data_IF_708956800975
#
_entry.id   IF_708956800975
#
_cell.length_a   1.000
_cell.length_b   1.000
_cell.length_c   1.000
_cell.angle_alpha   90.00
_cell.angle_beta   90.00
_cell.angle_gamma   90.00
#
_symmetry.space_group_name_H-M   'P 1'
#
loop_
_entity.id
_entity.type
_entity.pdbx_description
1 polymer ?
#
# COMPACT_ATOMS: atom_id res chain seq x y z
N UNK A 1 -23.78 14.20 -20.70
CA UNK A 1 -23.15 13.85 -19.55
C UNK A 1 -21.61 13.64 -19.60
N UNK A 2 -20.38 14.59 -19.50
CA UNK A 2 -19.39 15.07 -19.28
C UNK A 2 -18.90 13.76 -18.32
N UNK A 3 -18.21 12.98 -18.24
CA UNK A 3 -17.35 12.10 -17.38
C UNK A 3 -16.12 13.04 -17.16
N UNK A 4 -16.06 13.81 -16.00
CA UNK A 4 -15.11 13.61 -15.19
C UNK A 4 -14.28 12.69 -15.07
N UNK A 5 -13.52 12.48 -16.38
CA UNK A 5 -11.71 11.48 -15.94
C UNK A 5 -11.35 12.40 -14.65
N UNK A 6 -11.52 11.83 -13.20
CA UNK A 6 -10.90 12.21 -12.51
C UNK A 6 -9.25 11.50 -12.67
N UNK A 7 -8.47 12.12 -13.34
CA UNK A 7 -7.06 11.52 -13.09
C UNK A 7 -6.75 11.92 -12.24
N UNK A 8 -6.97 10.92 -11.32
CA UNK A 8 -6.20 11.12 -9.98
C UNK A 8 -4.54 10.73 -10.58
N UNK A 9 -3.67 12.01 -10.19
CA UNK A 9 -2.11 12.07 -10.75
C UNK A 9 -1.75 10.79 -10.13
N UNK A 10 -1.25 9.94 -10.96
CA UNK A 10 0.08 9.10 -10.12
C UNK A 10 1.06 9.66 -9.44
N UNK A 11 1.40 9.17 -8.41
CA UNK A 11 1.86 9.44 -7.37
C UNK A 11 3.39 8.19 -6.72
N UNK A 12 4.47 9.00 -7.61
CA UNK A 12 5.25 7.98 -7.47
C UNK A 12 5.79 7.65 -6.20
N UNK A 13 6.52 6.83 -5.66
CA UNK A 13 6.96 6.19 -4.06
C UNK A 13 8.00 5.72 -4.08
N UNK A 14 9.25 5.78 -3.33
CA UNK A 14 10.68 5.29 -3.72
C UNK A 14 11.09 4.63 -2.22
N UNK A 15 10.10 4.75 -0.72
CA UNK A 15 10.44 4.95 0.44
C UNK A 15 9.03 4.64 1.17
N UNK A 16 9.00 3.99 2.42
CA UNK A 16 7.67 4.03 3.26
C UNK A 16 7.19 5.05 3.56
N UNK A 17 5.59 4.82 3.17
CA UNK A 17 4.89 6.14 3.16
C UNK A 17 3.71 6.35 3.58
N UNK A 18 2.81 6.85 3.87
CA UNK A 18 1.42 7.09 4.31
C UNK A 18 0.90 7.30 3.02
N UNK A 19 -0.30 6.41 2.15
CA UNK A 19 -0.96 7.00 1.68
C UNK A 19 -2.35 7.19 1.81
N UNK A 20 -2.51 8.11 1.93
CA UNK A 20 -3.78 9.55 3.14
C UNK A 20 -4.75 9.75 2.07
N UNK A 21 -4.25 9.88 0.41
CA UNK A 21 -5.07 10.82 -0.50
C UNK A 21 -6.05 9.42 -0.85
N UNK A 22 -7.53 10.12 -0.97
CA UNK A 22 -8.61 9.61 -1.27
C UNK A 22 -8.80 9.32 -2.78
N UNK A 23 -9.14 7.94 -3.21
CA UNK A 23 -8.84 7.90 -4.83
C UNK A 23 -7.20 7.68 -5.12
N UNK A 24 -6.00 7.69 -4.22
CA UNK A 24 -5.15 8.11 -4.06
C UNK A 24 -4.20 7.12 -5.45
N UNK A 25 -3.53 7.13 -6.54
CA UNK A 25 -2.94 5.85 -7.26
C UNK A 25 -1.37 5.74 -6.57
N UNK A 26 -0.87 4.95 -6.46
CA UNK A 26 0.74 5.08 -5.56
C UNK A 26 1.60 3.75 -6.52
N UNK A 27 2.59 4.53 -7.03
CA UNK A 27 3.92 3.63 -8.07
C UNK A 27 5.19 3.53 -6.95
N UNK A 28 5.04 2.21 -6.67
CA UNK A 28 6.64 1.97 -6.01
C UNK A 28 7.40 1.96 -7.52
N UNK A 29 8.42 2.93 -7.11
CA UNK A 29 9.80 3.00 -7.86
C UNK A 29 11.00 2.78 -8.06
N UNK A 30 11.42 2.23 -6.70
CA UNK A 30 12.34 1.41 -5.99
C UNK A 30 12.28 0.32 -5.09
N UNK A 31 13.03 -0.88 -4.80
CA UNK A 31 13.27 -1.51 -3.95
C UNK A 31 13.03 -0.81 -2.46
N UNK A 32 12.81 -1.32 -1.57
CA UNK A 32 12.70 -0.64 -0.35
C UNK A 32 13.71 -1.80 0.81
N UNK A 33 14.77 -1.81 1.52
CA UNK A 33 15.54 -3.37 1.92
C UNK A 33 15.57 -2.47 3.15
N UNK A 34 15.19 -3.81 4.30
CA UNK A 34 15.63 -3.89 6.01
C UNK A 34 14.98 -2.41 6.41
N UNK A 35 13.43 -2.52 6.35
CA UNK A 35 12.95 -1.30 6.89
C UNK A 35 12.42 -1.68 8.26
N UNK A 36 12.70 -0.77 9.38
CA UNK A 36 12.54 -0.71 10.48
C UNK A 36 11.34 0.12 10.89
N UNK A 37 10.52 0.61 10.11
CA UNK A 37 9.18 0.79 10.10
C UNK A 37 7.99 0.33 11.10
N UNK A 38 7.48 0.59 12.00
CA UNK A 38 6.52 0.05 12.13
C UNK A 38 5.45 -0.25 11.51
N UNK A 39 5.39 0.18 10.09
CA UNK A 39 4.56 0.10 9.00
C UNK A 39 5.15 0.94 7.79
N UNK A 40 5.19 -0.15 6.75
CA UNK A 40 5.77 0.42 5.14
C UNK A 40 5.04 1.29 4.56
N UNK A 41 4.26 1.15 3.88
CA UNK A 41 2.59 1.48 3.56
C UNK A 41 1.73 1.83 4.52
N UNK A 42 1.34 2.60 4.85
CA UNK A 42 0.17 3.03 5.94
C UNK A 42 -1.08 3.73 5.03
N UNK A 43 -1.75 2.73 4.32
CA UNK A 43 -2.63 3.30 3.95
C UNK A 43 -3.85 3.85 4.61
N UNK A 44 -4.49 4.88 4.64
CA UNK A 44 -5.67 5.74 5.49
C UNK A 44 -6.65 6.16 5.25
N UNK A 45 -6.36 5.84 3.74
CA UNK A 45 -7.97 6.87 2.94
C UNK A 45 -8.26 5.42 2.30
N UNK A 46 -9.83 6.11 1.65
CA UNK A 46 -10.59 5.11 0.61
C UNK A 46 -10.29 5.26 -0.81
N UNK A 47 -10.57 3.90 -1.30
CA UNK A 47 -10.24 3.89 -2.79
C UNK A 47 -9.29 4.19 -3.46
N UNK A 48 -8.01 3.98 -2.56
CA UNK A 48 -6.84 3.63 -2.96
C UNK A 48 -5.66 2.44 -3.58
N UNK A 49 -5.03 2.91 -5.01
CA UNK A 49 -4.37 1.70 -5.76
C UNK A 49 -3.12 1.76 -5.05
N UNK A 50 -2.12 0.86 -4.74
CA UNK A 50 -0.46 1.14 -4.81
C UNK A 50 -0.45 -0.65 -5.64
N UNK A 51 0.61 0.15 -6.55
CA UNK A 51 1.25 -0.71 -7.36
C UNK A 51 2.93 -0.85 -7.10
N UNK A 52 2.83 -1.98 -6.50
CA UNK A 52 4.85 -1.70 -6.40
C UNK A 52 5.29 -2.73 -7.28
N UNK A 53 4.49 -2.29 -8.89
CA UNK A 53 5.55 -2.55 -10.32
C UNK A 53 6.54 -3.98 -10.33
N UNK A 54 6.30 -5.04 -8.92
CA UNK A 54 7.99 -5.92 -9.19
C UNK A 54 8.36 -5.67 -7.91
N UNK A 55 8.10 -4.23 -7.41
CA UNK A 55 9.56 -3.99 -6.29
C UNK A 55 9.18 -4.35 -4.75
N UNK A 56 10.16 -4.60 -4.59
CA UNK A 56 10.64 -4.97 -2.64
C UNK A 56 9.97 -4.34 -1.65
N UNK A 57 9.12 -4.58 -0.91
CA UNK A 57 9.09 -3.92 0.27
C UNK A 57 9.37 -4.87 1.96
N UNK A 58 10.61 -4.79 1.50
CA UNK A 58 11.51 -5.64 3.23
C UNK A 58 11.80 -5.05 4.36
N UNK A 59 11.38 -5.79 5.20
CA UNK A 59 11.08 -5.60 6.61
C UNK A 59 12.69 -6.03 7.35
N UNK A 60 12.73 -6.21 8.64
CA UNK A 60 13.59 -6.98 9.38
C UNK A 60 13.10 -7.88 10.72
N UNK A 61 12.19 -8.35 10.01
CA UNK A 61 11.25 -9.83 11.01
C UNK A 61 10.96 -9.27 12.18
N UNK A 62 10.66 -7.64 12.80
CA UNK A 62 9.66 -7.43 13.81
C UNK A 62 8.53 -8.02 13.40
N UNK A 63 8.05 -8.94 15.11
CA UNK A 63 6.99 -8.89 15.19
C UNK A 63 5.85 -8.03 15.06
N UNK A 64 4.51 -8.14 14.98
CA UNK A 64 3.50 -6.95 14.82
C UNK A 64 3.92 -5.74 13.90
N UNK A 65 4.66 -5.98 13.00
CA UNK A 65 5.32 -5.07 11.95
C UNK A 65 4.41 -5.47 10.25
N UNK A 66 3.45 -4.76 9.62
CA UNK A 66 3.24 -4.70 9.07
C UNK A 66 3.98 -3.89 7.38
N UNK A 67 4.26 -4.86 6.39
CA UNK A 67 4.83 -4.21 5.46
C UNK A 67 3.47 -3.17 4.41
N UNK A 68 2.75 -3.78 4.33
CA UNK A 68 1.66 -2.66 4.26
C UNK A 68 0.30 -3.41 4.79
N UNK A 69 0.08 -1.70 5.39
CA UNK A 69 -0.95 -1.94 6.54
C UNK A 69 -2.32 -1.28 5.91
N UNK A 70 -3.70 -1.17 5.36
CA UNK A 70 -4.70 -0.77 5.38
C UNK A 70 -5.89 -0.70 6.05
N UNK A 71 -6.50 0.35 6.36
CA UNK A 71 -7.84 0.11 7.53
C UNK A 71 -9.13 0.73 6.73
N UNK A 72 -8.66 1.35 5.91
CA UNK A 72 -10.32 1.93 4.82
C UNK A 72 -10.67 1.19 3.64
N UNK A 73 -11.93 1.38 3.44
CA UNK A 73 -12.51 0.31 1.82
C UNK A 73 -11.83 0.70 0.68
N UNK A 74 -11.97 -0.56 -0.07
CA UNK A 74 -11.64 -0.17 -1.39
C UNK A 74 -10.06 0.01 -1.85
N UNK A 75 -9.78 -1.00 -1.06
CA UNK A 75 -7.73 -0.78 -1.05
C UNK A 75 -7.81 -1.97 -1.98
N UNK A 76 -6.82 -1.23 -3.44
CA UNK A 76 -6.41 -2.36 -3.99
C UNK A 76 -4.69 -2.66 -3.84
N UNK A 77 -4.02 -3.33 -3.96
CA UNK A 77 -2.63 -3.55 -3.59
C UNK A 77 -1.64 -4.69 -4.31
N UNK A 78 -1.39 -4.61 -5.43
CA UNK A 78 -0.54 -5.46 -6.36
C UNK A 78 0.70 -5.07 -6.67
N UNK A 79 0.87 -6.39 -7.40
CA UNK A 79 2.49 -6.32 -7.50
C UNK A 79 3.80 -6.15 -6.58
N UNK A 80 3.11 -6.18 -5.98
CA UNK A 80 4.23 -5.93 -4.54
C UNK A 80 4.75 -7.46 -4.01
N UNK A 81 6.11 -6.99 -4.01
CA UNK A 81 6.74 -8.60 -3.30
C UNK A 81 7.13 -7.79 -1.80
N UNK A 82 6.47 -8.32 -0.73
CA UNK A 82 6.43 -8.11 0.57
C UNK A 82 7.29 -9.29 1.75
N UNK A 83 8.76 -9.01 2.23
CA UNK A 83 9.14 -10.17 2.87
C UNK A 83 9.72 -9.12 3.80
N UNK A 84 10.00 -9.79 5.02
CA UNK A 84 10.60 -9.80 6.04
C UNK A 84 9.70 -8.96 7.79
N UNK A 85 8.31 -8.74 7.19
CA UNK A 85 7.37 -8.50 8.16
C UNK A 85 7.01 -9.13 8.68
N UNK A 86 6.63 -8.64 10.20
CA UNK A 86 5.84 -9.72 11.18
C UNK A 86 4.36 -9.61 10.99
N UNK A 87 4.36 -9.00 9.42
CA UNK A 87 2.54 -9.42 8.56
C UNK A 87 3.01 -8.74 7.44
N UNK A 88 3.22 -9.93 6.60
CA UNK A 88 3.41 -8.84 4.40
C UNK A 88 2.83 -8.10 4.60
N UNK A 89 0.97 -8.64 4.24
CA UNK A 89 -0.28 -7.56 4.37
C UNK A 89 -1.01 -7.81 4.88
N UNK A 90 -1.53 -6.47 6.00
CA UNK A 90 -2.38 -6.29 6.94
C UNK A 90 -3.68 -5.38 6.60
N UNK A 91 -5.33 -6.08 6.61
CA UNK A 91 -6.48 -5.10 6.31
C UNK A 91 -6.77 -5.43 7.99
N UNK A 92 -7.43 -4.17 8.56
CA UNK A 92 -8.11 -3.98 9.80
C UNK A 92 -9.24 -3.30 9.34
N UNK A 93 -10.38 -3.77 9.65
CA UNK A 93 -11.28 -3.45 9.54
C UNK A 93 -11.97 -2.23 7.94
N UNK A 94 -11.11 -2.77 7.04
CA UNK A 94 -11.71 -2.65 5.98
C UNK A 94 -12.60 -3.56 5.72
N UNK A 95 -14.24 -2.90 5.52
CA UNK A 95 -15.26 -4.18 4.97
C UNK A 95 -14.89 -4.33 3.39
N UNK A 96 -14.36 -4.87 2.97
CA UNK A 96 -13.78 -4.85 1.30
C UNK A 96 -14.50 -6.49 1.14
N UNK A 97 -15.75 -6.94 0.21
CA UNK A 97 -15.85 -7.57 -0.16
C UNK A 97 -15.18 -9.08 -0.86
N UNK A 98 -14.68 -10.05 -0.34
CA UNK A 98 -13.52 -10.65 -0.75
C UNK A 98 -13.75 -11.50 -2.14
N UNK A 99 -12.80 -10.90 -3.18
CA UNK A 99 -12.65 -11.51 -4.53
C UNK A 99 -11.24 -11.46 -4.21
N UNK A 100 -10.45 -12.68 -3.85
CA UNK A 100 -9.33 -12.86 -3.66
C UNK A 100 -9.45 -14.35 -4.57
#
# INVERSE_FOLDING_TARGET
LLFFSNIASAINIDNCSNLNQAGGQYYLTANIFNSSNKKCMNITADNVLLDCQGYTIDGIDTSQTPGVYANQSNTTVRNCVVTDWGYGIYYSGCFDNPAA
#
